data_IF_963994950686
#
_entry.id   IF_963994950686
#
_cell.length_a   1.000
_cell.length_b   1.000
_cell.length_c   1.000
_cell.angle_alpha   90.00
_cell.angle_beta   90.00
_cell.angle_gamma   90.00
#
_symmetry.space_group_name_H-M   'P 1'
#
loop_
_entity.id
_entity.type
_entity.pdbx_description
1 polymer ?
#
# COMPACT_ATOMS: atom_id res chain seq x y z
N UNK A 1 12.33 -55.08 -13.16
CA UNK A 1 13.60 -54.24 -12.89
C UNK A 1 12.01 -52.96 -12.96
N UNK A 2 11.48 -51.91 -12.50
CA UNK A 2 10.93 -51.10 -12.12
C UNK A 2 11.65 -49.43 -12.52
N UNK A 3 10.82 -49.10 -13.55
CA UNK A 3 11.67 -48.31 -13.75
C UNK A 3 11.19 -47.03 -12.54
N UNK A 4 12.70 -46.24 -11.78
CA UNK A 4 12.01 -44.90 -10.85
C UNK A 4 11.75 -43.71 -12.30
N UNK A 5 10.51 -43.23 -12.18
CA UNK A 5 10.44 -42.34 -12.60
C UNK A 5 11.00 -41.07 -12.08
N UNK A 6 11.89 -40.28 -12.34
CA UNK A 6 12.55 -39.21 -12.26
C UNK A 6 11.54 -38.32 -11.53
N UNK A 7 10.94 -38.29 -10.46
CA UNK A 7 10.73 -37.07 -9.74
C UNK A 7 11.11 -36.23 -9.79
N UNK A 8 10.94 -35.35 -10.95
CA UNK A 8 11.53 -33.71 -11.38
C UNK A 8 10.89 -32.70 -10.17
N UNK A 9 11.38 -32.71 -9.22
CA UNK A 9 11.38 -31.71 -7.95
C UNK A 9 11.23 -30.02 -8.64
N UNK A 10 10.26 -29.94 -9.29
CA UNK A 10 10.13 -28.43 -9.97
C UNK A 10 10.37 -27.85 -8.70
N UNK A 11 11.75 -26.74 -8.42
CA UNK A 11 11.82 -26.27 -6.95
C UNK A 11 10.51 -24.91 -7.60
N UNK A 12 9.74 -24.94 -6.04
CA UNK A 12 8.53 -24.43 -6.42
C UNK A 12 8.44 -23.72 -6.63
N UNK A 13 7.71 -23.19 -7.85
CA UNK A 13 7.60 -21.79 -8.06
C UNK A 13 7.25 -20.80 -7.35
N UNK A 14 7.59 -19.57 -6.50
CA UNK A 14 7.40 -18.66 -5.64
C UNK A 14 6.36 -17.52 -6.46
N UNK A 15 4.81 -18.56 -6.22
CA UNK A 15 4.22 -17.18 -6.55
C UNK A 15 3.73 -15.90 -6.77
N UNK A 16 4.38 -15.35 -5.77
CA UNK A 16 4.89 -14.14 -4.52
C UNK A 16 5.49 -13.66 -6.25
N UNK A 17 6.32 -14.18 -7.19
CA UNK A 17 6.79 -13.88 -8.27
C UNK A 17 6.37 -13.26 -9.80
N UNK A 18 5.17 -13.63 -9.56
CA UNK A 18 4.18 -13.58 -11.09
C UNK A 18 2.83 -13.15 -10.75
N UNK A 19 2.53 -13.11 -9.29
CA UNK A 19 1.20 -12.42 -9.11
C UNK A 19 1.56 -10.87 -9.01
N UNK A 20 0.47 -10.70 -9.52
CA UNK A 20 0.00 -8.82 -9.10
C UNK A 20 -1.18 -8.48 -9.88
N UNK A 21 -1.57 -7.17 -10.03
CA UNK A 21 -2.17 -6.69 -10.68
C UNK A 21 -1.86 -6.22 -12.03
N UNK A 22 -2.90 -5.99 -13.15
CA UNK A 22 -2.33 -5.76 -14.58
C UNK A 22 -2.03 -4.11 -14.22
N UNK A 23 -0.43 -3.71 -14.34
CA UNK A 23 0.08 -2.64 -14.36
C UNK A 23 -0.22 -2.11 -15.86
N UNK A 24 0.48 -0.39 -15.96
CA UNK A 24 0.44 0.30 -16.67
C UNK A 24 -1.01 1.06 -16.45
N UNK A 25 -0.97 2.05 -17.30
CA UNK A 25 -1.95 3.16 -17.86
C UNK A 25 -3.41 2.74 -19.19
N UNK A 26 -3.03 1.45 -19.43
CA UNK A 26 -4.12 1.51 -20.61
C UNK A 26 -5.20 0.90 -20.01
N UNK A 27 -6.34 0.85 -20.85
CA UNK A 27 -7.84 0.59 -20.67
C UNK A 27 -8.10 -0.20 -19.83
N UNK A 28 -7.35 -1.47 -20.08
CA UNK A 28 -7.20 -2.61 -19.56
C UNK A 28 -6.42 -3.27 -18.54
N UNK A 29 -5.43 -1.87 -17.54
CA UNK A 29 -4.92 -1.81 -16.31
C UNK A 29 -5.75 -2.08 -15.18
N UNK A 30 -5.51 -2.49 -14.01
CA UNK A 30 -6.47 -2.32 -13.12
C UNK A 30 -6.18 -1.03 -12.16
N UNK A 31 -5.38 -0.12 -12.94
CA UNK A 31 -5.26 1.44 -12.32
C UNK A 31 -7.19 1.75 -12.69
N UNK A 32 -7.32 1.27 -14.30
CA UNK A 32 -8.88 1.38 -15.43
C UNK A 32 -9.74 1.01 -14.92
N UNK A 33 -9.51 -0.46 -14.25
CA UNK A 33 -10.77 -0.97 -13.97
C UNK A 33 -11.02 -1.57 -12.44
N UNK A 34 -10.47 -0.70 -11.59
CA UNK A 34 -10.32 -0.73 -10.00
C UNK A 34 -11.46 -0.41 -9.28
N UNK A 35 -12.80 0.35 -10.11
CA UNK A 35 -13.72 1.35 -9.62
C UNK A 35 -14.83 0.11 -8.24
N UNK A 36 -15.13 -1.43 -8.67
CA UNK A 36 -15.32 -1.78 -7.39
C UNK A 36 -14.91 -2.20 -6.46
N UNK A 37 -13.70 -2.20 -6.25
CA UNK A 37 -12.80 -1.89 -4.84
C UNK A 37 -12.54 -0.89 -4.39
N UNK A 38 -12.42 0.58 -5.58
CA UNK A 38 -13.15 1.69 -4.82
C UNK A 38 -14.08 2.42 -3.99
N UNK A 39 -14.96 1.61 -4.62
CA UNK A 39 -16.81 1.74 -4.23
C UNK A 39 -16.65 1.13 -2.85
N UNK A 40 -16.06 -0.05 -2.67
CA UNK A 40 -16.24 -1.00 -0.93
C UNK A 40 -15.26 -0.33 -0.29
N UNK A 41 -14.08 -0.11 -0.75
CA UNK A 41 -13.16 0.66 0.37
C UNK A 41 -13.95 2.04 0.77
N UNK A 42 -14.56 2.76 -0.22
CA UNK A 42 -15.66 4.07 0.21
C UNK A 42 -16.42 3.50 1.02
N UNK A 43 -17.23 2.36 1.13
CA UNK A 43 -18.62 1.97 1.82
C UNK A 43 -17.76 1.49 3.59
N UNK A 44 -16.70 1.51 3.51
CA UNK A 44 -16.27 0.75 4.58
C UNK A 44 -15.26 2.12 5.47
N UNK A 45 -14.92 3.20 5.10
CA UNK A 45 -14.75 4.38 5.63
C UNK A 45 -14.83 5.01 7.01
N UNK A 46 -15.96 4.75 7.11
CA UNK A 46 -16.47 5.00 8.70
C UNK A 46 -15.69 3.74 9.26
N UNK A 47 -15.57 2.52 9.52
CA UNK A 47 -14.90 1.30 10.34
C UNK A 47 -13.86 2.03 10.52
N UNK A 48 -12.87 2.64 9.01
CA UNK A 48 -11.36 2.82 9.07
C UNK A 48 -11.20 3.94 9.93
N UNK A 49 -11.77 5.46 10.00
CA UNK A 49 -12.29 6.40 11.22
C UNK A 49 -12.08 5.87 12.39
N UNK A 50 -13.25 4.82 12.53
CA UNK A 50 -13.59 4.81 14.22
C UNK A 50 -12.35 3.73 14.60
N UNK A 51 -11.46 2.59 13.80
CA UNK A 51 -10.74 2.32 14.17
C UNK A 51 -9.37 3.23 14.24
N UNK A 52 -9.41 4.06 13.59
CA UNK A 52 -8.00 5.29 13.24
C UNK A 52 -8.58 6.29 14.90
N UNK A 53 -9.47 5.87 15.30
CA UNK A 53 -9.64 6.57 16.94
C UNK A 53 -9.02 6.20 18.02
N UNK A 54 -9.05 4.78 17.69
CA UNK A 54 -8.10 4.13 18.88
C UNK A 54 -6.67 3.89 18.49
N UNK A 55 -6.33 4.51 17.63
CA UNK A 55 -4.71 4.59 17.69
C UNK A 55 -4.20 5.66 18.38
N UNK A 56 -3.25 4.82 19.37
CA UNK A 56 -2.72 6.17 20.55
C UNK A 56 -1.54 7.13 19.29
N UNK A 57 -1.65 8.13 19.80
CA UNK A 57 -1.15 9.38 19.30
C UNK A 57 0.48 9.14 19.91
N UNK A 58 1.24 9.13 19.11
CA UNK A 58 2.83 9.57 19.66
C UNK A 58 3.01 10.82 19.99
N UNK A 59 4.31 11.48 20.59
CA UNK A 59 5.00 12.74 20.34
C UNK A 59 4.87 13.18 18.47
N UNK A 60 4.25 14.67 18.37
CA UNK A 60 4.33 14.76 17.03
C UNK A 60 5.78 15.05 16.62
N UNK A 61 7.00 14.87 17.35
CA UNK A 61 8.38 14.97 16.77
C UNK A 61 8.92 13.95 16.15
N UNK A 62 7.95 12.59 16.28
CA UNK A 62 8.07 11.80 15.88
C UNK A 62 7.39 11.55 14.56
N UNK A 63 8.07 10.71 13.21
CA UNK A 63 6.94 10.69 12.37
C UNK A 63 5.85 9.63 12.44
N UNK A 64 4.85 9.82 11.80
CA UNK A 64 3.43 8.63 12.12
C UNK A 64 3.22 8.49 10.31
N UNK A 65 3.97 6.83 10.92
CA UNK A 65 3.84 5.44 9.97
C UNK A 65 2.75 5.12 9.63
N UNK A 66 2.16 4.86 7.91
CA UNK A 66 1.47 4.35 7.80
C UNK A 66 1.79 3.57 6.53
N UNK A 67 1.23 2.00 6.36
CA UNK A 67 1.52 1.09 5.44
C UNK A 67 0.07 0.28 4.94
N UNK A 68 -0.04 0.78 3.66
CA UNK A 68 -1.28 0.08 2.99
C UNK A 68 0.04 -1.22 2.55
N UNK A 69 -1.06 -2.47 2.91
CA UNK A 69 0.22 -4.03 2.11
C UNK A 69 -1.01 -4.60 0.85
N UNK A 70 -0.28 -4.95 -0.03
CA UNK A 70 -1.27 -4.78 -1.15
C UNK A 70 -1.70 -3.83 -1.95
N UNK A 71 -1.00 -2.81 -2.32
CA UNK A 71 -1.18 -1.38 -2.41
C UNK A 71 -1.36 -1.67 -4.18
N UNK A 72 -1.19 -2.51 -5.11
CA UNK A 72 -1.13 -2.16 -6.73
C UNK A 72 -0.70 -1.05 -7.17
N UNK A 73 -1.57 -0.38 -8.10
CA UNK A 73 -0.52 0.49 -9.17
C UNK A 73 -1.46 1.68 -9.20
N UNK A 74 -2.67 1.26 -9.10
CA UNK A 74 -3.77 2.50 -8.92
C UNK A 74 -3.70 3.64 -7.58
N UNK A 75 -4.96 4.74 -8.51
CA UNK A 75 -5.53 6.00 -7.40
C UNK A 75 -5.93 5.38 -6.04
N UNK A 76 -6.22 4.01 -5.70
CA UNK A 76 -7.19 3.65 -4.31
C UNK A 76 -5.90 3.76 -3.24
N UNK A 77 -5.01 3.24 -3.85
CA UNK A 77 -4.09 3.71 -2.31
C UNK A 77 -3.77 4.90 -2.01
N UNK A 78 -3.44 5.62 -3.01
CA UNK A 78 -3.22 6.85 -2.52
C UNK A 78 -4.43 7.42 -1.88
N UNK A 79 -5.51 7.44 -2.35
CA UNK A 79 -6.77 8.22 -2.05
C UNK A 79 -6.92 7.35 -0.05
N UNK A 80 -6.77 6.57 -0.08
CA UNK A 80 -6.97 5.40 1.01
C UNK A 80 -5.65 6.36 2.38
N UNK A 81 -4.44 6.32 2.30
CA UNK A 81 -3.37 6.89 2.84
C UNK A 81 -4.08 8.80 2.81
N UNK A 82 -4.41 9.09 2.05
CA UNK A 82 -4.96 10.49 2.13
C UNK A 82 -6.26 10.17 2.97
N UNK A 83 -7.30 9.18 3.39
CA UNK A 83 -7.95 9.32 4.35
C UNK A 83 -7.30 9.55 5.89
N UNK A 84 -6.70 8.59 5.85
CA UNK A 84 -5.78 8.03 7.18
C UNK A 84 -5.43 9.35 7.68
N UNK A 85 -4.19 10.28 6.75
CA UNK A 85 -3.36 11.08 6.85
C UNK A 85 -4.42 12.09 7.14
N UNK A 86 -5.33 12.55 6.61
CA UNK A 86 -6.36 13.57 6.97
C UNK A 86 -7.06 13.54 8.53
N UNK A 87 -7.75 12.12 8.57
CA UNK A 87 -8.08 11.70 10.10
C UNK A 87 -7.28 11.87 11.21
N UNK A 88 -5.74 11.71 11.18
CA UNK A 88 -4.99 11.44 11.72
C UNK A 88 -4.43 12.78 12.45
N UNK A 89 -4.56 13.49 11.30
CA UNK A 89 -4.01 14.89 11.93
C UNK A 89 -4.80 15.96 12.44
N UNK A 90 -6.27 15.75 12.20
CA UNK A 90 -7.42 15.84 13.00
C UNK A 90 -7.47 15.83 14.73
N UNK A 91 -7.21 14.78 14.17
CA UNK A 91 -6.93 14.19 15.61
C UNK A 91 -5.91 14.57 16.77
N UNK A 92 -4.46 14.57 16.06
CA UNK A 92 -3.57 15.59 16.40
C UNK A 92 -3.99 17.07 16.81
N UNK A 93 -4.60 17.59 16.00
CA UNK A 93 -4.99 19.03 16.34
C UNK A 93 -5.86 19.23 17.24
N UNK A 94 -6.72 18.19 17.25
CA UNK A 94 -7.88 18.10 18.32
C UNK A 94 -7.60 18.13 19.77
N UNK A 95 -6.04 17.55 20.04
CA UNK A 95 -5.41 17.65 21.15
C UNK A 95 -4.31 18.98 21.05
N UNK A 96 -4.21 19.72 20.35
CA UNK A 96 -3.64 21.08 20.59
C UNK A 96 -2.19 20.71 20.10
N UNK A 97 -1.75 19.52 19.40
CA UNK A 97 -0.53 19.55 18.73
C UNK A 97 -0.48 20.09 17.04
N UNK A 98 0.52 20.27 16.86
CA UNK A 98 0.65 20.25 14.89
C UNK A 98 0.80 18.83 15.05
N UNK A 99 -0.42 18.30 13.53
CA UNK A 99 0.44 17.12 12.98
C UNK A 99 1.99 16.90 12.72
N UNK A 100 1.83 15.46 13.02
CA UNK A 100 3.65 15.19 12.62
C UNK A 100 3.94 14.94 11.43
N UNK A 101 5.09 14.84 10.87
CA UNK A 101 5.48 14.30 9.21
C UNK A 101 4.41 12.50 9.70
N UNK A 102 4.39 12.62 8.32
CA UNK A 102 3.36 11.66 8.16
C UNK A 102 4.56 11.03 7.13
N UNK A 103 4.76 9.55 7.14
CA UNK A 103 5.78 8.63 6.41
C UNK A 103 4.65 6.89 5.91
N UNK A 104 4.47 7.50 4.41
CA UNK A 104 3.26 6.09 3.95
C UNK A 104 4.33 5.45 2.77
N UNK A 105 4.13 4.27 4.03
CA UNK A 105 4.84 2.72 2.69
C UNK A 105 3.24 1.93 1.97
N UNK A 106 4.14 2.07 0.43
CA UNK A 106 3.48 1.09 -0.17
C UNK A 106 3.63 0.01 -0.53
N UNK A 107 3.31 -1.00 0.19
CA UNK A 107 3.93 -2.40 -0.15
C UNK A 107 3.04 -3.41 -1.07
N UNK A 108 4.07 -4.33 -1.74
CA UNK A 108 2.68 -4.75 -2.67
C UNK A 108 4.77 -6.65 -3.21
N UNK A 109 3.82 -6.74 -3.41
CA UNK A 109 5.13 -8.15 -4.12
C UNK A 109 5.92 -7.44 -5.34
N UNK A 110 7.14 -8.24 -5.28
CA UNK A 110 8.30 -7.36 -6.37
C UNK A 110 7.63 -7.56 -8.23
N UNK A 111 6.47 -7.87 -7.94
CA UNK A 111 6.08 -7.99 -9.70
C UNK A 111 5.25 -6.87 -9.96
N UNK A 112 4.97 -6.38 -8.70
CA UNK A 112 3.66 -4.98 -8.90
C UNK A 112 4.71 -3.42 -9.48
N UNK A 113 3.63 -3.16 -10.36
CA UNK A 113 3.72 -1.88 -11.25
C UNK A 113 4.30 -1.10 -10.28
N UNK A 114 5.23 -0.62 -9.64
CA UNK A 114 5.81 0.27 -8.68
C UNK A 114 6.26 1.63 -9.23
N UNK A 115 6.50 1.57 -10.79
CA UNK A 115 6.56 2.74 -11.67
C UNK A 115 5.05 3.43 -12.13
N UNK A 116 4.54 2.88 -12.55
CA UNK A 116 2.72 3.39 -12.38
C UNK A 116 2.40 4.08 -11.52
N UNK A 117 2.80 3.23 -10.35
CA UNK A 117 2.24 3.92 -8.98
C UNK A 117 3.20 5.41 -8.71
N UNK A 118 4.40 5.54 -8.57
CA UNK A 118 4.97 6.51 -8.52
C UNK A 118 5.08 7.67 -8.82
N UNK A 119 4.67 7.32 -10.99
CA UNK A 119 4.22 9.12 -11.24
C UNK A 119 2.49 9.40 -11.46
N UNK A 120 2.10 8.43 -10.43
CA UNK A 120 0.36 8.93 -9.83
C UNK A 120 1.04 10.27 -9.02
N UNK A 121 2.15 10.39 -8.30
CA UNK A 121 2.35 11.31 -6.80
C UNK A 121 2.36 12.78 -7.89
N UNK A 122 2.31 13.80 -7.15
CA UNK A 122 2.11 15.07 -8.47
C UNK A 122 3.93 15.90 -8.42
N UNK A 123 4.84 15.12 -8.13
CA UNK A 123 6.16 15.71 -7.90
C UNK A 123 6.97 14.94 -9.23
N UNK A 124 6.14 14.03 -10.20
CA UNK A 124 6.79 12.78 -10.75
C UNK A 124 6.58 13.95 -12.39
N UNK A 125 7.04 14.72 -12.76
CA UNK A 125 6.86 15.45 -14.39
C UNK A 125 6.47 16.53 -14.18
N UNK A 126 6.64 17.31 -13.50
CA UNK A 126 6.23 18.65 -13.09
C UNK A 126 7.94 19.88 -13.77
N UNK A 127 7.54 20.62 -14.77
CA UNK A 127 9.04 21.73 -14.53
C UNK A 127 9.35 22.04 -13.15
N UNK A 128 10.85 22.24 -13.23
CA UNK A 128 11.48 22.81 -12.17
C UNK A 128 10.83 23.74 -11.63
N UNK A 129 10.27 24.45 -12.42
CA UNK A 129 9.42 26.41 -11.87
C UNK A 129 7.69 25.55 -11.61
N UNK A 130 7.10 24.45 -11.67
CA UNK A 130 6.27 24.02 -10.90
C UNK A 130 6.54 23.27 -9.94
N UNK A 131 7.61 22.63 -9.69
CA UNK A 131 7.90 21.91 -8.34
C UNK A 131 8.37 23.04 -7.62
N UNK A 132 8.72 24.26 -7.65
CA UNK A 132 9.08 25.44 -7.27
C UNK A 132 7.62 26.76 -6.64
N UNK A 133 6.71 26.26 -7.55
CA UNK A 133 5.60 26.77 -7.46
C UNK A 133 4.10 26.56 -6.92
N UNK A 134 4.01 25.45 -6.38
CA UNK A 134 3.26 24.30 -6.28
C UNK A 134 3.48 24.03 -4.63
N UNK A 135 2.66 24.90 -4.01
CA UNK A 135 2.32 25.58 -3.05
C UNK A 135 1.33 24.63 -2.19
N UNK A 136 1.09 23.45 -3.28
CA UNK A 136 0.70 21.91 -2.77
C UNK A 136 1.54 20.73 -1.82
N UNK A 137 2.61 21.22 -0.92
CA UNK A 137 3.62 20.86 -0.61
C UNK A 137 2.23 18.95 -0.07
N UNK A 138 2.69 17.88 -0.42
CA UNK A 138 1.97 16.50 0.03
C UNK A 138 2.07 16.76 1.57
N UNK A 139 1.19 16.41 2.43
CA UNK A 139 1.02 16.39 3.62
C UNK A 139 1.97 15.18 4.11
N UNK A 140 2.34 14.34 3.44
CA UNK A 140 3.53 13.13 4.04
C UNK A 140 4.75 12.66 2.83
N UNK A 141 5.53 11.93 3.19
CA UNK A 141 6.36 11.10 2.27
C UNK A 141 6.33 10.06 1.92
N UNK A 142 6.77 9.57 0.62
CA UNK A 142 6.07 8.01 0.18
C UNK A 142 7.61 7.26 0.21
N UNK A 143 6.97 5.77 0.26
CA UNK A 143 7.89 4.76 0.15
C UNK A 143 7.46 3.72 -0.80
N UNK A 144 8.11 2.99 -1.40
CA UNK A 144 7.69 1.27 -1.66
C UNK A 144 8.47 0.41 -1.26
N UNK A 145 7.74 -0.56 -0.12
CA UNK A 145 8.07 -2.11 0.17
C UNK A 145 7.98 -3.02 -0.64
N UNK A 146 8.73 -3.95 -1.47
CA UNK A 146 8.59 -4.74 -2.17
C UNK A 146 9.05 -5.82 -1.71
N UNK A 147 7.79 -6.47 -1.40
CA UNK A 147 7.85 -8.08 -0.33
C UNK A 147 6.57 -9.06 -0.86
N UNK A 148 6.69 -10.46 0.33
CA UNK A 148 5.52 -10.59 0.52
C UNK A 148 5.14 -10.31 2.08
N UNK A 149 3.58 -9.67 2.47
CA UNK A 149 2.93 -9.37 3.86
C UNK A 149 3.37 -11.11 4.48
N UNK A 150 3.35 -12.17 3.79
CA UNK A 150 3.34 -13.12 4.73
C UNK A 150 4.93 -13.40 5.26
N UNK A 151 5.57 -12.50 4.78
CA UNK A 151 6.98 -12.49 5.98
C UNK A 151 7.53 -11.23 6.39
N UNK A 152 7.59 -10.95 6.88
CA UNK A 152 8.51 -9.44 7.88
C UNK A 152 9.20 -8.53 6.56
N UNK A 153 8.25 -7.47 6.73
CA UNK A 153 8.73 -6.34 5.73
C UNK A 153 9.24 -5.39 6.49
N UNK A 154 8.89 -5.20 7.44
CA UNK A 154 9.27 -3.75 8.72
C UNK A 154 10.00 -4.38 9.57
N UNK A 155 10.78 -3.53 10.23
CA UNK A 155 11.35 -3.25 11.67
C UNK A 155 10.22 -3.67 12.55
N UNK A 156 10.77 -4.32 13.93
CA UNK A 156 9.80 -4.30 14.99
C UNK A 156 9.30 -3.01 15.98
N UNK A 157 8.33 -2.59 15.96
CA UNK A 157 7.93 -1.01 16.80
C UNK A 157 8.30 -0.27 15.51
N UNK A 158 8.34 -0.10 14.11
CA UNK A 158 8.49 1.32 13.32
C UNK A 158 7.09 1.86 12.86
N UNK A 159 5.66 1.13 12.68
CA UNK A 159 5.36 1.14 11.78
C UNK A 159 3.66 1.78 13.02
N UNK A 160 2.76 2.62 13.04
CA UNK A 160 1.66 3.02 13.62
C UNK A 160 0.10 2.09 13.52
N UNK A 161 0.48 1.89 11.82
CA UNK A 161 -0.64 1.78 11.51
C UNK A 161 -0.78 1.00 10.01
N UNK A 162 -1.17 -0.40 9.77
CA UNK A 162 -1.06 -0.90 8.66
C UNK A 162 -2.73 -0.93 8.56
N UNK A 163 -2.84 -0.84 6.92
CA UNK A 163 -4.12 -0.95 5.99
C UNK A 163 -3.43 -1.92 4.68
N UNK A 164 -4.71 -2.48 4.74
CA UNK A 164 -5.05 -3.67 4.10
C UNK A 164 -6.46 -3.66 3.49
N UNK A 165 -6.66 -3.59 2.10
CA UNK A 165 -7.96 -3.97 1.18
C UNK A 165 -7.64 -4.98 -0.14
N UNK A 166 -8.54 -5.57 -0.20
CA UNK A 166 -8.77 -6.90 -0.99
C UNK A 166 -6.93 -7.38 -1.55
N UNK A 167 -6.68 -7.53 -0.50
CA UNK A 167 -4.88 -8.64 -0.54
C UNK A 167 -5.57 -9.64 0.00
N UNK A 168 -5.34 -10.04 1.54
CA UNK A 168 -5.60 -11.25 2.11
C UNK A 168 -6.16 -12.20 1.90
N UNK A 169 -6.83 -12.46 0.82
CA UNK A 169 -7.44 -13.52 0.24
C UNK A 169 -6.81 -14.25 -0.76
N UNK A 170 -5.60 -13.88 -1.43
CA UNK A 170 -4.75 -14.00 -2.32
C UNK A 170 -3.16 -15.00 -1.10
N UNK A 171 -3.42 -16.30 -1.65
CA UNK A 171 -2.99 -17.65 -0.56
C UNK A 171 -1.47 -17.06 -0.96
N UNK A 172 -0.49 -17.78 0.12
CA UNK A 172 1.42 -17.82 -0.26
C UNK A 172 1.40 -18.97 -1.07
N UNK A 173 0.58 -19.82 -1.49
CA UNK A 173 0.92 -20.81 -2.33
C UNK A 173 -0.56 -20.93 -2.90
N UNK A 174 -0.80 -22.45 -3.87
CA UNK A 174 -1.99 -23.02 -4.39
C UNK A 174 -1.78 -24.31 -2.96
N UNK A 175 -3.29 -24.42 -2.92
CA UNK A 175 -4.04 -25.19 -1.38
C UNK A 175 -3.27 -26.63 -2.57
N UNK A 176 -2.63 -27.42 -1.94
CA UNK A 176 -2.36 -28.92 -2.25
C UNK A 176 -3.68 -29.25 -1.54
N UNK A 177 -4.74 -30.01 -2.33
CA UNK A 177 -5.76 -31.12 -1.68
C UNK A 177 -4.44 -32.27 -1.50
N UNK A 178 -4.60 -32.94 -0.45
CA UNK A 178 -4.23 -34.21 0.08
C UNK A 178 -5.95 -34.91 -0.12
#
# INVERSE_FOLDING_TARGET
>A
MASKGDNVIVPGTKLEKFLCMKGGRGESSYASNSQAQALHARSMLHLLEETLDGVKLNSPEIPFVVVDLGCSSGTNTINIIEVIVKHISKRYEAVGYEPPEFLAFFSDLPSNDFNTLFQLFPNYGGSMEECLAADSHRSYFVAGVPGSFYRRLFPSRSVDVFHSAFCLHWLSQVSTML
#
